data_IF_688176744995
#
_entry.id   IF_688176744995
#
_cell.length_a   1.000
_cell.length_b   1.000
_cell.length_c   1.000
_cell.angle_alpha   90.00
_cell.angle_beta   90.00
_cell.angle_gamma   90.00
#
_symmetry.space_group_name_H-M   'P 1'
#
loop_
_entity.id
_entity.type
_entity.pdbx_description
1 polymer ?
#
# COMPACT_ATOMS: atom_id res chain seq x y z
N UNK A 1 14.93 8.66 -2.28
CA UNK A 1 15.42 7.99 -2.87
C UNK A 1 14.43 7.48 -3.86
N UNK A 2 14.62 6.80 -4.94
CA UNK A 2 13.81 6.85 -6.16
C UNK A 2 13.37 5.09 -6.35
N UNK A 3 12.25 4.31 -6.16
CA UNK A 3 11.98 3.45 -6.57
C UNK A 3 11.45 3.22 -7.60
N UNK A 4 11.37 2.46 -8.70
CA UNK A 4 11.18 1.84 -9.75
C UNK A 4 10.61 0.40 -9.73
N UNK A 5 9.63 0.33 -10.53
CA UNK A 5 9.44 -1.16 -11.03
C UNK A 5 7.74 -1.60 -11.06
N UNK A 6 7.84 -2.38 -12.21
CA UNK A 6 6.61 -2.90 -13.17
C UNK A 6 5.48 -1.98 -12.96
N UNK A 7 5.91 -0.82 -13.65
CA UNK A 7 4.85 0.05 -13.62
C UNK A 7 4.38 0.99 -12.52
N UNK A 8 5.22 0.84 -11.56
CA UNK A 8 5.21 2.03 -10.11
C UNK A 8 6.34 2.60 -10.17
N UNK A 9 6.33 3.90 -9.77
CA UNK A 9 7.54 4.50 -9.18
C UNK A 9 6.82 5.48 -8.00
N UNK A 10 7.86 5.45 -6.94
CA UNK A 10 7.91 7.19 -6.12
C UNK A 10 9.38 7.22 -6.07
N UNK A 11 8.81 8.64 -5.45
CA UNK A 11 10.46 8.97 -5.27
C UNK A 11 9.96 9.25 -3.51
N UNK A 12 11.07 8.85 -2.89
CA UNK A 12 10.56 8.89 -1.00
C UNK A 12 11.61 9.94 -0.26
N UNK A 13 10.26 10.20 0.58
CA UNK A 13 11.11 11.47 1.35
C UNK A 13 12.20 10.63 2.51
N UNK A 14 12.71 11.63 2.84
CA UNK A 14 13.82 11.48 4.05
C UNK A 14 13.18 10.96 5.09
N UNK A 15 13.86 9.62 5.77
CA UNK A 15 13.39 8.76 6.92
C UNK A 15 12.32 7.42 6.05
N UNK A 16 11.60 7.79 5.05
CA UNK A 16 11.34 6.83 4.70
C UNK A 16 12.50 5.26 3.96
N UNK A 17 11.60 4.45 4.10
CA UNK A 17 12.26 2.87 3.31
C UNK A 17 10.77 3.13 2.64
N UNK A 18 11.02 2.07 1.39
CA UNK A 18 10.05 1.06 0.31
C UNK A 18 11.01 -0.26 -0.53
N UNK A 19 10.00 -0.77 -1.45
CA UNK A 19 10.37 -1.56 -2.22
C UNK A 19 9.22 -1.86 -2.98
N UNK A 20 9.70 -2.31 -4.24
CA UNK A 20 8.69 -2.64 -5.16
C UNK A 20 8.76 -3.99 -5.65
N UNK A 21 8.25 -5.08 -5.21
CA UNK A 21 8.14 -6.46 -5.61
C UNK A 21 6.72 -7.11 -6.45
N UNK A 22 7.04 -8.00 -6.86
CA UNK A 22 5.76 -9.19 -7.46
C UNK A 22 4.90 -9.83 -5.87
N UNK A 23 4.01 -9.92 -6.21
CA UNK A 23 2.54 -10.69 -4.98
C UNK A 23 3.62 -12.25 -4.88
N UNK A 24 4.03 -12.80 -3.43
CA UNK A 24 4.57 -14.18 -3.79
C UNK A 24 3.97 -15.19 -3.73
N UNK A 25 2.63 -15.00 -3.36
CA UNK A 25 1.29 -15.76 -3.63
C UNK A 25 1.12 -16.13 -5.06
N UNK A 26 0.90 -15.64 -5.61
CA UNK A 26 1.17 -16.03 -6.98
C UNK A 26 1.87 -15.97 -7.75
N UNK A 27 3.60 -15.85 -7.20
CA UNK A 27 4.56 -16.35 -7.78
C UNK A 27 4.17 -18.05 -7.67
N UNK A 28 4.26 -18.49 -6.23
CA UNK A 28 4.20 -20.20 -6.46
C UNK A 28 3.11 -20.61 -7.26
N UNK A 29 2.31 -20.04 -7.21
CA UNK A 29 0.89 -20.98 -8.75
C UNK A 29 1.16 -20.75 -9.78
N UNK A 30 2.30 -19.05 -10.09
CA UNK A 30 2.74 -19.16 -11.87
C UNK A 30 4.19 -20.27 -11.67
N UNK A 31 4.92 -20.33 -10.79
CA UNK A 31 5.97 -21.64 -10.75
C UNK A 31 5.20 -22.64 -10.95
N UNK A 32 4.11 -23.15 -10.07
CA UNK A 32 3.26 -24.34 -10.46
C UNK A 32 2.77 -24.98 -11.63
N UNK A 33 2.78 -23.36 -12.50
CA UNK A 33 1.88 -23.61 -13.67
C UNK A 33 0.67 -23.20 -13.79
N UNK A 34 0.09 -22.58 -12.81
CA UNK A 34 -1.37 -23.07 -12.60
C UNK A 34 -2.27 -21.50 -12.55
N UNK A 35 -1.49 -20.62 -13.08
CA UNK A 35 -2.40 -19.48 -14.10
C UNK A 35 -1.85 -17.89 -13.45
N UNK A 36 -1.35 -17.98 -12.36
CA UNK A 36 -1.22 -17.22 -11.43
C UNK A 36 -0.35 -15.74 -12.13
N UNK A 37 -1.26 -14.79 -12.06
CA UNK A 37 -0.23 -13.78 -12.58
C UNK A 37 0.24 -13.05 -11.64
N UNK A 38 1.40 -12.66 -11.70
CA UNK A 38 2.65 -11.60 -10.82
C UNK A 38 1.87 -10.06 -10.62
N UNK A 39 1.48 -9.54 -9.47
CA UNK A 39 0.94 -8.49 -9.73
C UNK A 39 2.19 -7.74 -8.31
N UNK A 40 2.60 -6.38 -9.07
CA UNK A 40 3.11 -5.18 -8.10
C UNK A 40 2.62 -5.38 -6.64
N UNK A 41 3.19 -5.18 -5.86
CA UNK A 41 3.10 -4.35 -4.52
C UNK A 41 4.21 -3.46 -4.29
N UNK A 42 3.84 -2.70 -3.90
CA UNK A 42 4.76 -1.28 -3.07
C UNK A 42 4.10 -1.02 -1.76
N UNK A 43 5.99 -1.76 -0.95
CA UNK A 43 5.84 -1.08 0.35
C UNK A 43 6.47 -0.37 0.85
N UNK A 44 5.93 1.25 1.87
CA UNK A 44 6.54 1.95 1.97
C UNK A 44 6.84 2.32 3.41
N UNK A 45 7.23 2.84 4.26
CA UNK A 45 7.03 3.00 5.85
C UNK A 45 8.00 3.88 5.96
N UNK A 46 7.78 4.40 7.34
CA UNK A 46 9.05 5.38 7.92
C UNK A 46 9.87 4.63 9.11
N UNK A 47 9.93 3.30 8.72
CA UNK A 47 10.52 2.36 9.69
C UNK A 47 11.62 1.16 8.20
N UNK A 48 12.29 0.21 8.96
CA UNK A 48 12.99 -0.67 8.25
C UNK A 48 11.60 -1.49 7.78
N UNK A 49 11.87 -2.54 6.56
CA UNK A 49 10.74 -3.05 6.30
C UNK A 49 11.05 -4.14 6.44
N UNK A 50 10.65 -5.36 6.91
CA UNK A 50 11.54 -6.51 7.34
C UNK A 50 11.31 -7.54 5.77
N UNK A 51 12.32 -8.38 5.46
CA UNK A 51 12.09 -9.16 4.45
C UNK A 51 11.03 -10.10 4.22
N UNK A 52 10.81 -10.48 5.31
CA UNK A 52 9.95 -11.38 5.00
C UNK A 52 8.31 -10.45 5.86
N UNK A 53 7.56 -10.28 5.01
CA UNK A 53 6.12 -9.48 5.22
C UNK A 53 5.10 -10.07 4.02
N UNK A 54 3.91 -9.77 4.59
CA UNK A 54 3.17 -10.20 3.88
C UNK A 54 2.44 -8.75 2.91
N UNK A 55 1.85 -8.71 1.75
CA UNK A 55 1.37 -7.68 0.86
C UNK A 55 0.50 -6.49 1.60
N UNK A 56 -0.12 -7.15 2.82
CA UNK A 56 -0.90 -6.06 3.80
C UNK A 56 -0.30 -5.71 4.76
N UNK A 57 1.33 -6.20 4.90
CA UNK A 57 1.92 -5.69 5.94
C UNK A 57 2.29 -6.24 7.29
N UNK A 58 1.39 -7.82 7.08
CA UNK A 58 1.71 -8.55 8.41
C UNK A 58 3.31 -9.28 7.97
N UNK A 59 3.59 -9.16 9.51
CA UNK A 59 5.01 -8.95 9.91
C UNK A 59 5.68 -7.82 9.68
N UNK A 60 5.44 -6.68 9.08
CA UNK A 60 6.18 -5.40 9.25
C UNK A 60 4.98 -4.58 10.53
N UNK A 61 3.69 -4.57 10.36
CA UNK A 61 3.04 -3.43 11.01
C UNK A 61 3.43 -3.62 12.65
N UNK A 62 3.79 -5.24 12.76
CA UNK A 62 3.79 -5.48 14.15
C UNK A 62 4.78 -4.87 14.81
N UNK A 63 5.52 -4.32 14.17
CA UNK A 63 7.19 -3.29 14.15
C UNK A 63 7.04 -1.72 14.63
N UNK A 64 5.75 -1.42 13.85
CA UNK A 64 5.74 0.00 14.29
C UNK A 64 5.89 0.59 15.32
N UNK A 65 6.74 1.65 15.66
CA UNK A 65 6.18 2.83 16.91
C UNK A 65 5.23 3.31 16.71
N UNK A 66 4.44 4.46 17.68
CA UNK A 66 3.43 5.10 17.80
C UNK A 66 3.39 6.47 16.84
N UNK A 67 5.17 6.57 15.80
CA UNK A 67 5.45 7.46 15.26
C UNK A 67 5.14 6.92 13.75
N UNK A 68 5.18 5.69 13.68
CA UNK A 68 5.47 5.28 12.59
C UNK A 68 4.34 5.33 11.23
N UNK A 69 4.54 5.12 10.04
CA UNK A 69 3.53 4.90 9.08
C UNK A 69 3.89 3.56 8.15
N UNK A 70 2.84 2.61 7.76
CA UNK A 70 3.10 1.96 6.99
C UNK A 70 2.01 1.77 5.87
N UNK A 71 2.14 1.83 3.92
CA UNK A 71 1.51 2.00 3.34
C UNK A 71 1.96 0.80 2.44
N UNK A 72 0.89 0.16 2.06
CA UNK A 72 0.61 -0.67 1.12
C UNK A 72 0.20 -0.23 -0.43
N UNK A 73 0.76 -0.69 -1.48
CA UNK A 73 -0.37 -0.31 -2.89
C UNK A 73 -0.03 -1.54 -3.64
N UNK A 74 -1.13 -2.65 -3.46
CA UNK A 74 -1.28 -3.28 -4.06
C UNK A 74 -2.06 -3.42 -5.48
N UNK A 75 -2.00 -4.31 -6.34
CA UNK A 75 -2.18 -4.23 -7.62
C UNK A 75 -3.23 -5.09 -7.41
N UNK A 76 -4.52 -5.42 -8.22
CA UNK A 76 -5.41 -6.58 -8.36
C UNK A 76 -5.50 -7.02 -10.06
N UNK A 77 -6.33 -7.87 -9.98
CA UNK A 77 -6.24 -8.33 -11.57
C UNK A 77 -6.83 -7.59 -12.34
N UNK A 78 -6.50 -7.42 -13.68
CA UNK A 78 -6.75 -6.22 -14.82
C UNK A 78 -8.39 -6.59 -14.83
N UNK A 79 -9.21 -7.52 -14.47
CA UNK A 79 -10.92 -7.68 -14.52
C UNK A 79 -11.07 -6.86 -13.66
N UNK A 80 -10.39 -6.41 -12.97
CA UNK A 80 -11.44 -5.81 -11.28
C UNK A 80 -11.16 -4.18 -11.64
N UNK A 81 -10.37 -4.19 -12.69
CA UNK A 81 -10.24 -2.46 -12.87
C UNK A 81 -11.55 -1.81 -13.52
N UNK A 82 -13.11 -2.92 -13.99
CA UNK A 82 -14.15 -2.10 -14.28
C UNK A 82 -14.95 -2.59 -13.10
N UNK A 83 -14.90 -3.29 -12.00
CA UNK A 83 -15.87 -3.58 -11.11
C UNK A 83 -16.47 -2.41 -10.22
N UNK A 84 -17.63 -2.17 -9.52
CA UNK A 84 -18.10 -1.30 -8.78
C UNK A 84 -17.15 -1.20 -7.51
N UNK A 85 -16.28 -2.18 -7.23
CA UNK A 85 -15.72 -2.05 -5.70
C UNK A 85 -14.39 -1.04 -6.62
N UNK A 86 -13.61 -0.92 -7.71
CA UNK A 86 -12.61 0.18 -7.75
C UNK A 86 -13.25 1.73 -8.66
N UNK A 87 -14.48 1.41 -8.94
CA UNK A 87 -15.10 2.45 -9.58
C UNK A 87 -14.70 4.08 -9.53
N UNK A 88 -13.66 4.13 -7.87
CA UNK A 88 -13.05 5.35 -7.49
C UNK A 88 -11.67 5.49 -8.66
N UNK A 89 -11.64 6.91 -9.83
CA UNK A 89 -10.61 6.88 -10.68
C UNK A 89 -9.81 7.94 -9.47
N UNK A 90 -8.53 7.40 -9.68
CA UNK A 90 -7.35 8.56 -9.68
C UNK A 90 -6.54 8.03 -8.00
N UNK A 91 -5.34 8.18 -7.99
CA UNK A 91 -4.76 7.74 -6.75
C UNK A 91 -5.15 8.54 -5.86
N UNK A 92 -5.45 8.05 -4.67
CA UNK A 92 -6.02 8.66 -3.15
C UNK A 92 -4.25 9.55 -3.01
N UNK A 93 -4.62 11.20 -3.18
CA UNK A 93 -3.18 11.49 -2.28
C UNK A 93 -3.69 12.35 -1.45
N UNK A 94 -5.02 12.99 -1.37
CA UNK A 94 -5.78 13.14 -0.21
C UNK A 94 -6.42 12.49 0.97
N UNK A 95 -6.30 12.05 1.60
CA UNK A 95 -6.68 11.26 2.59
C UNK A 95 -7.78 12.06 4.05
N UNK A 96 -8.92 11.02 4.17
CA UNK A 96 -9.38 11.81 5.23
C UNK A 96 -9.10 11.19 6.65
N UNK A 97 -8.91 11.92 7.81
CA UNK A 97 -8.16 11.46 9.00
C UNK A 97 -9.53 10.48 9.76
N UNK A 98 -10.24 11.13 9.40
CA UNK A 98 -12.04 10.60 10.02
C UNK A 98 -11.95 9.03 9.72
N UNK A 99 -11.28 8.54 8.37
CA UNK A 99 -11.88 7.39 7.97
C UNK A 99 -10.77 6.15 8.61
N UNK A 100 -9.83 6.51 9.22
CA UNK A 100 -9.10 6.06 9.92
C UNK A 100 -9.40 5.38 11.00
N UNK A 101 -9.59 4.12 11.01
CA UNK A 101 -10.32 3.23 12.17
C UNK A 101 -9.27 1.82 12.62
N UNK A 102 -9.36 1.77 14.07
CA UNK A 102 -9.07 0.07 14.33
C UNK A 102 -9.58 -1.03 13.39
N UNK A 103 -11.22 -0.75 13.29
CA UNK A 103 -11.89 -2.17 12.67
C UNK A 103 -11.79 -2.02 11.25
N UNK A 104 -10.62 -0.93 10.66
CA UNK A 104 -10.41 -1.45 9.11
C UNK A 104 -9.01 -2.10 9.30
N UNK A 105 -8.24 -2.52 10.14
CA UNK A 105 -7.45 -3.50 9.82
C UNK A 105 -7.53 -4.87 10.24
N UNK A 106 -7.03 -5.93 9.52
CA UNK A 106 -7.28 -7.11 9.36
C UNK A 106 -6.73 -7.70 10.45
N UNK A 107 -5.85 -7.15 11.35
CA UNK A 107 -5.21 -7.69 12.54
C UNK A 107 -5.25 -6.34 13.26
N UNK A 108 -6.11 -6.14 14.19
CA UNK A 108 -5.74 -4.81 15.00
C UNK A 108 -4.44 -4.71 16.24
N UNK A 109 -3.38 -4.23 15.92
CA UNK A 109 -3.20 -3.71 17.27
C UNK A 109 -3.18 -2.73 17.65
N UNK A 110 -2.97 -2.61 19.31
CA UNK A 110 -3.63 -1.91 20.38
C UNK A 110 -3.16 -0.22 19.90
N UNK A 111 -3.62 0.51 19.50
CA UNK A 111 -2.96 2.14 19.15
C UNK A 111 -2.48 2.07 17.65
N UNK A 112 -2.80 1.29 17.13
CA UNK A 112 -2.55 1.83 15.63
C UNK A 112 -4.29 1.76 15.22
N UNK A 113 -4.43 2.41 13.68
CA UNK A 113 -5.62 2.73 13.26
C UNK A 113 -5.03 2.40 11.68
N UNK A 114 -6.10 1.68 10.78
CA UNK A 114 -5.97 1.79 9.47
C UNK A 114 -6.97 2.30 8.31
N UNK A 115 -6.73 2.36 7.36
CA UNK A 115 -7.95 2.68 6.24
C UNK A 115 -7.37 1.85 4.84
N UNK A 116 -8.24 1.43 3.96
CA UNK A 116 -8.37 1.12 3.13
C UNK A 116 -8.69 1.53 1.99
N UNK A 117 -8.37 1.33 0.69
CA UNK A 117 -9.38 2.80 -0.77
C UNK A 117 -8.94 1.64 -2.09
N UNK A 118 -10.02 1.23 -2.48
CA UNK A 118 -9.63 1.11 -4.14
C UNK A 118 -10.58 1.97 -4.95
N UNK A 119 -9.33 1.90 -5.88
CA UNK A 119 -9.00 3.02 -7.20
C UNK A 119 -8.82 2.12 -8.49
N UNK A 120 -8.89 2.93 -9.34
CA UNK A 120 -7.96 2.49 -10.33
C UNK A 120 -7.64 4.17 -10.84
N UNK A 121 -6.02 3.41 -11.44
CA UNK A 121 -5.44 4.57 -11.98
C UNK A 121 -5.03 3.94 -13.67
N UNK A 122 -4.19 4.50 -14.50
CA UNK A 122 -4.12 4.27 -15.86
C UNK A 122 -4.42 2.71 -16.32
N UNK A 123 -6.03 2.65 -16.17
CA UNK A 123 -6.84 1.52 -16.43
C UNK A 123 -6.66 0.22 -15.61
N UNK A 124 -5.74 0.45 -14.02
CA UNK A 124 -5.15 -0.61 -13.13
C UNK A 124 -6.14 -0.88 -11.87
N UNK A 125 -6.63 -1.62 -11.59
CA UNK A 125 -7.18 -1.92 -10.65
C UNK A 125 -6.13 -1.84 -8.72
N UNK A 126 -6.08 -1.09 -8.51
CA UNK A 126 -5.40 -0.68 -7.35
C UNK A 126 -6.19 -0.81 -5.78
N UNK A 127 -5.65 -1.19 -4.38
CA UNK A 127 -5.83 -0.79 -3.19
C UNK A 127 -4.19 -0.22 -2.69
N UNK A 128 -4.93 0.89 -1.94
CA UNK A 128 -4.35 1.64 -1.06
C UNK A 128 -4.48 1.32 0.31
N UNK A 129 -3.89 0.82 1.22
CA UNK A 129 -3.40 0.73 2.43
C UNK A 129 -2.36 1.07 3.15
N UNK A 130 -3.58 1.61 4.47
CA UNK A 130 -2.55 2.74 5.07
C UNK A 130 -3.09 1.99 6.34
N UNK A 131 -1.26 1.95 7.42
CA UNK A 131 -1.74 1.91 9.04
C UNK A 131 -0.73 2.71 9.61
N UNK A 132 -1.26 3.02 10.62
CA UNK A 132 -0.38 4.26 11.32
C UNK A 132 -0.37 3.46 12.98
N UNK A 133 0.63 4.19 13.25
CA UNK A 133 1.29 3.82 14.71
C UNK A 133 0.16 3.65 15.70
N UNK A 134 -0.33 5.00 15.67
CA UNK A 134 -0.94 5.93 16.47
C UNK A 134 -1.66 6.86 16.78
N UNK A 135 -3.44 6.10 16.63
CA UNK A 135 -4.69 7.05 16.32
C UNK A 135 -5.26 8.20 17.24
N UNK A 136 -4.34 8.62 17.87
CA UNK A 136 -4.12 9.75 18.60
C UNK A 136 -3.28 10.89 17.91
N UNK A 137 -2.21 10.50 16.83
CA UNK A 137 -1.74 11.13 16.15
C UNK A 137 -2.02 11.16 14.79
N UNK A 138 -3.63 10.96 14.50
CA UNK A 138 -3.55 10.35 12.73
C UNK A 138 -3.38 11.53 11.90
N UNK A 139 -3.72 12.63 12.34
CA UNK A 139 -3.88 13.93 11.86
C UNK A 139 -2.55 14.28 11.19
N UNK A 140 -1.89 14.44 12.39
CA UNK A 140 0.04 14.13 11.94
C UNK A 140 0.66 13.32 10.89
N UNK A 141 0.50 12.19 10.99
CA UNK A 141 0.89 10.51 10.40
C UNK A 141 -0.10 10.32 8.89
N UNK A 142 -0.93 11.28 8.89
CA UNK A 142 -1.43 11.17 7.52
C UNK A 142 -0.76 11.94 6.82
N UNK A 143 -0.43 13.43 7.21
CA UNK A 143 0.15 14.87 6.78
C UNK A 143 1.68 13.91 5.80
N UNK A 144 2.20 12.64 6.64
CA UNK A 144 3.34 12.08 6.18
C UNK A 144 3.03 10.95 4.79
N UNK A 145 1.90 10.28 5.20
CA UNK A 145 1.22 9.54 3.93
C UNK A 145 1.18 10.54 2.76
N UNK A 146 0.44 11.41 2.94
CA UNK A 146 0.34 12.82 1.54
C UNK A 146 1.24 12.75 1.25
N UNK A 147 2.33 13.22 1.98
CA UNK A 147 3.64 13.26 1.42
C UNK A 147 4.53 12.63 0.36
N UNK A 148 4.51 11.10 1.03
CA UNK A 148 5.09 10.45 -0.24
C UNK A 148 4.32 9.69 -0.78
N UNK A 149 2.68 9.83 -0.89
CA UNK A 149 1.56 9.49 -2.11
C UNK A 149 1.54 10.63 -3.06
N UNK A 150 2.17 12.19 -2.67
CA UNK A 150 2.59 13.04 -3.68
C UNK A 150 3.31 12.94 -5.21
N UNK A 151 4.09 11.83 -4.61
CA UNK A 151 5.52 11.54 -5.52
C UNK A 151 4.75 9.62 -6.19
N UNK A 152 3.96 9.23 -5.63
CA UNK A 152 3.78 7.90 -6.80
C UNK A 152 3.06 8.33 -7.63
N UNK A 153 3.27 7.16 -8.48
CA UNK A 153 3.31 7.53 -9.97
C UNK A 153 2.91 5.85 -10.38
N UNK A 154 1.72 5.52 -10.88
CA UNK A 154 0.91 4.74 -11.65
C UNK A 154 1.13 4.98 -13.47
N UNK A 155 2.15 3.82 -14.02
CA UNK A 155 1.70 3.81 -15.55
C UNK A 155 1.07 2.81 -15.75
N UNK A 156 0.59 3.16 -17.34
CA UNK A 156 -0.17 1.51 -18.28
C UNK A 156 0.74 0.46 -18.13
N UNK A 157 0.39 -0.94 -17.90
CA UNK A 157 1.05 -1.95 -18.57
C UNK A 157 0.87 -1.84 -19.79
N UNK A 158 2.38 -2.19 -20.37
CA UNK A 158 2.67 -1.61 -22.02
C UNK A 158 2.38 -2.94 -22.98
#
# INVERSE_FOLDING_TARGET
MRLNGHGLSADLPRGWEGTISLDRSDEALTLAGMGGSLRPVAHLATFPLPGGRGDFGSGAVELMRTEDVFVALVEYAEEEADTPLFARQGMPRHLDPRRFSNRSLQRGIAGQVGWQVFFTEAGRAFCLYVVLGDGEDVHLLVRKVEQVLTDVRIEPRS
#
